data_IF_066310595029
#
_entry.id   IF_066310595029
#
_cell.length_a   1.000
_cell.length_b   1.000
_cell.length_c   1.000
_cell.angle_alpha   90.00
_cell.angle_beta   90.00
_cell.angle_gamma   90.00
#
_symmetry.space_group_name_H-M   'P 1'
#
loop_
_entity.id
_entity.type
_entity.pdbx_description
1 polymer ?
#
# COMPACT_ATOMS: atom_id res chain seq x y z
N UNK A 1 -29.10 38.20 -42.74
CA UNK A 1 -27.79 39.27 -43.10
C UNK A 1 -27.60 40.24 -41.81
N UNK A 2 -26.69 39.98 -41.00
CA UNK A 2 -26.29 40.58 -39.60
C UNK A 2 -25.51 41.96 -39.97
N UNK A 3 -26.19 42.60 -39.86
CA UNK A 3 -25.02 44.00 -39.66
C UNK A 3 -24.09 43.90 -39.11
N UNK A 4 -22.49 44.35 -39.56
CA UNK A 4 -21.23 44.27 -38.81
C UNK A 4 -21.35 45.18 -38.13
N UNK A 5 -20.99 45.20 -36.80
CA UNK A 5 -20.74 46.54 -35.67
C UNK A 5 -19.44 47.04 -36.53
N UNK A 6 -20.08 48.58 -36.44
CA UNK A 6 -18.84 49.31 -37.26
C UNK A 6 -17.47 49.08 -36.00
N UNK A 7 -16.47 49.52 -36.71
CA UNK A 7 -15.42 49.16 -35.93
C UNK A 7 -15.13 50.71 -34.92
N UNK A 8 -14.54 50.64 -33.69
CA UNK A 8 -14.16 51.79 -33.19
C UNK A 8 -12.99 52.72 -33.05
N UNK A 9 -12.53 52.79 -34.39
CA UNK A 9 -11.21 52.78 -34.83
C UNK A 9 -11.76 54.22 -36.07
N UNK A 10 -11.77 55.60 -35.32
CA UNK A 10 -12.55 56.61 -36.23
C UNK A 10 -11.58 56.85 -37.46
N UNK A 11 -10.32 56.52 -37.44
CA UNK A 11 -9.13 56.85 -38.45
C UNK A 11 -9.01 56.18 -39.74
N UNK A 12 -10.26 54.44 -39.57
CA UNK A 12 -11.15 53.48 -40.64
C UNK A 12 -12.18 54.72 -42.00
N UNK A 13 -12.58 55.69 -40.99
CA UNK A 13 -13.58 55.96 -41.80
C UNK A 13 -12.85 57.38 -42.79
N UNK A 14 -13.52 57.70 -43.85
CA UNK A 14 -12.80 59.00 -44.83
C UNK A 14 -12.65 60.52 -44.04
N UNK A 15 -12.39 61.27 -44.49
CA UNK A 15 -11.76 62.39 -43.69
C UNK A 15 -12.94 62.81 -42.70
N UNK A 16 -13.73 63.19 -44.22
CA UNK A 16 -14.90 64.23 -44.15
C UNK A 16 -16.23 63.56 -42.95
N UNK A 17 -16.20 62.44 -42.67
CA UNK A 17 -17.16 61.38 -41.56
C UNK A 17 -16.52 61.87 -40.61
N UNK A 18 -15.46 61.64 -40.17
CA UNK A 18 -14.39 61.71 -38.92
C UNK A 18 -14.85 62.41 -37.88
N UNK A 19 -15.22 63.62 -37.89
CA UNK A 19 -15.43 64.64 -37.14
C UNK A 19 -17.01 64.25 -36.52
N UNK A 20 -17.83 63.69 -37.53
CA UNK A 20 -19.25 63.17 -37.20
C UNK A 20 -18.96 62.21 -35.78
N UNK A 21 -18.16 61.18 -36.78
CA UNK A 21 -17.99 60.03 -35.72
C UNK A 21 -17.36 60.43 -34.29
N UNK A 22 -16.30 60.88 -33.91
CA UNK A 22 -15.77 61.54 -33.32
C UNK A 22 -17.01 62.14 -32.46
N UNK A 23 -17.54 63.20 -32.61
CA UNK A 23 -18.94 63.88 -31.92
C UNK A 23 -19.83 62.85 -31.34
N UNK A 24 -20.22 61.98 -32.28
CA UNK A 24 -20.40 60.41 -31.82
C UNK A 24 -20.17 59.93 -30.56
N UNK A 25 -19.02 59.21 -30.80
CA UNK A 25 -18.27 58.75 -29.65
C UNK A 25 -18.53 59.39 -28.48
N UNK A 26 -18.05 60.70 -28.81
CA UNK A 26 -17.97 61.61 -27.39
C UNK A 26 -19.11 61.87 -26.87
N UNK A 27 -20.05 61.70 -27.22
CA UNK A 27 -22.02 61.81 -26.65
C UNK A 27 -21.83 60.38 -25.90
N UNK A 28 -21.69 59.25 -26.97
CA UNK A 28 -21.83 57.98 -26.08
C UNK A 28 -21.02 57.52 -24.77
N UNK A 29 -19.60 58.34 -24.83
CA UNK A 29 -18.50 58.28 -23.77
C UNK A 29 -19.51 58.70 -22.71
N UNK A 30 -20.03 59.85 -22.47
CA UNK A 30 -20.77 61.07 -21.10
C UNK A 30 -21.86 60.18 -20.49
N UNK A 31 -22.70 58.65 -21.70
CA UNK A 31 -24.01 58.38 -21.15
C UNK A 31 -22.99 57.39 -20.51
N UNK A 32 -21.44 56.42 -20.28
CA UNK A 32 -21.44 55.60 -19.54
C UNK A 32 -21.46 55.80 -18.16
N UNK A 33 -23.07 55.15 -17.46
CA UNK A 33 -22.65 55.29 -16.48
C UNK A 33 -21.94 54.10 -15.63
N UNK A 34 -21.30 54.53 -14.65
CA UNK A 34 -20.12 53.25 -13.91
C UNK A 34 -21.24 52.58 -13.55
N UNK A 35 -20.69 50.70 -14.74
CA UNK A 35 -21.35 49.73 -14.06
C UNK A 35 -20.24 49.52 -13.00
N UNK A 36 -20.88 49.48 -11.63
CA UNK A 36 -20.55 48.84 -10.20
C UNK A 36 -19.64 47.83 -11.02
N UNK A 37 -18.65 47.23 -11.31
CA UNK A 37 -18.31 45.42 -11.11
C UNK A 37 -18.52 44.99 -9.67
N UNK A 38 -20.04 44.80 -9.40
CA UNK A 38 -20.11 43.97 -8.25
C UNK A 38 -20.03 43.29 -8.58
N UNK A 39 -18.31 42.33 -8.58
CA UNK A 39 -18.01 41.22 -8.16
C UNK A 39 -18.72 39.85 -7.48
N UNK A 40 -19.89 39.40 -8.90
CA UNK A 40 -20.60 38.80 -8.04
C UNK A 40 -20.09 37.32 -6.96
N UNK A 41 -20.67 38.02 -5.78
CA UNK A 41 -20.38 37.17 -4.82
C UNK A 41 -21.29 36.00 -4.74
N UNK A 42 -21.89 35.17 -6.15
CA UNK A 42 -22.67 33.82 -6.55
C UNK A 42 -20.91 33.40 -7.23
N UNK A 43 -20.18 34.27 -7.97
CA UNK A 43 -18.72 33.71 -8.79
C UNK A 43 -18.14 32.87 -7.48
N UNK A 44 -17.58 34.07 -6.74
CA UNK A 44 -17.17 33.24 -5.57
C UNK A 44 -17.22 32.32 -4.35
N UNK A 45 -18.87 32.40 -4.33
CA UNK A 45 -19.57 30.98 -3.94
C UNK A 45 -19.33 30.00 -4.46
N UNK A 46 -19.65 30.16 -5.79
CA UNK A 46 -19.13 28.53 -7.20
C UNK A 46 -17.99 27.97 -7.03
N UNK A 47 -17.03 29.22 -6.46
CA UNK A 47 -15.14 28.15 -6.29
C UNK A 47 -15.42 27.60 -5.28
N UNK A 48 -15.82 27.72 -4.24
CA UNK A 48 -15.95 27.24 -2.91
C UNK A 48 -17.14 26.06 -3.05
N UNK A 49 -17.97 25.88 -3.58
CA UNK A 49 -19.21 24.60 -3.62
C UNK A 49 -18.59 24.39 -4.41
N UNK A 50 -17.67 24.21 -5.79
CA UNK A 50 -16.53 23.62 -6.55
C UNK A 50 -16.27 22.84 -5.63
N UNK A 51 -15.25 23.28 -5.10
CA UNK A 51 -14.12 22.50 -4.77
C UNK A 51 -14.77 21.42 -3.16
N UNK A 52 -16.22 21.87 -2.18
CA UNK A 52 -17.00 21.10 -1.51
C UNK A 52 -17.56 20.06 -2.43
N UNK A 53 -17.62 20.51 -3.65
CA UNK A 53 -18.58 19.40 -4.55
C UNK A 53 -17.12 18.19 -4.83
N UNK A 54 -16.09 18.59 -5.43
CA UNK A 54 -14.94 17.70 -5.53
C UNK A 54 -14.99 16.88 -4.33
N UNK A 55 -14.49 17.59 -2.70
CA UNK A 55 -14.22 16.81 -1.96
C UNK A 55 -15.37 15.69 -1.40
N UNK A 56 -16.66 16.19 -2.05
CA UNK A 56 -17.72 15.36 -1.70
C UNK A 56 -17.88 14.13 -2.66
N UNK A 57 -17.20 14.46 -3.98
CA UNK A 57 -17.14 13.34 -4.94
C UNK A 57 -16.10 12.48 -4.25
N UNK A 58 -14.93 13.22 -4.07
CA UNK A 58 -13.83 12.23 -3.38
C UNK A 58 -14.01 11.48 -2.05
N UNK A 59 -14.95 11.74 -1.72
CA UNK A 59 -15.47 10.96 -0.49
C UNK A 59 -16.29 9.44 -1.13
N UNK A 60 -16.63 9.35 -1.92
CA UNK A 60 -17.40 8.28 -2.70
C UNK A 60 -16.22 7.57 -3.66
N UNK A 61 -15.29 8.31 -4.48
CA UNK A 61 -14.36 7.98 -5.76
C UNK A 61 -12.86 8.24 -5.58
N UNK A 62 -12.40 7.09 -5.18
CA UNK A 62 -10.70 7.96 -5.58
C UNK A 62 -10.21 8.04 -7.00
N UNK A 63 -9.48 8.91 -7.09
CA UNK A 63 -8.55 8.89 -8.14
C UNK A 63 -7.39 8.22 -7.78
N UNK A 64 -7.36 7.20 -8.96
CA UNK A 64 -5.81 6.04 -8.93
C UNK A 64 -4.67 7.32 -9.70
N UNK A 65 -3.26 6.84 -9.55
CA UNK A 65 -2.39 7.58 -9.80
C UNK A 65 -2.65 7.54 -11.17
N UNK A 66 -3.12 6.48 -12.13
CA UNK A 66 -3.39 6.31 -13.49
C UNK A 66 -3.92 7.56 -13.95
N UNK A 67 -5.02 7.87 -12.83
CA UNK A 67 -6.17 8.71 -13.64
C UNK A 67 -5.36 10.22 -13.86
N UNK A 68 -4.57 10.79 -13.63
CA UNK A 68 -3.99 11.67 -13.75
C UNK A 68 -3.63 12.23 -15.33
N UNK A 69 -3.03 11.16 -15.88
CA UNK A 69 -2.39 11.27 -17.64
C UNK A 69 -3.43 11.54 -18.28
N UNK A 70 -5.07 11.25 -18.40
CA UNK A 70 -5.92 10.60 -19.70
C UNK A 70 -7.19 10.95 -19.40
N UNK A 71 -7.82 11.97 -18.52
CA UNK A 71 -8.92 12.85 -17.75
C UNK A 71 -10.36 12.05 -18.69
N UNK A 72 -9.99 11.81 -20.21
CA UNK A 72 -11.45 11.34 -20.73
C UNK A 72 -11.97 10.40 -21.06
N UNK A 73 -10.74 9.67 -20.42
CA UNK A 73 -11.22 7.77 -20.11
C UNK A 73 -11.39 7.24 -18.88
N UNK A 74 -11.74 7.85 -18.01
CA UNK A 74 -11.25 7.24 -16.86
C UNK A 74 -12.73 7.14 -15.80
N UNK A 75 -13.09 5.53 -15.23
CA UNK A 75 -13.90 5.22 -14.78
C UNK A 75 -13.28 5.48 -13.30
N UNK A 76 -14.31 6.05 -12.50
CA UNK A 76 -13.84 6.51 -10.91
C UNK A 76 -14.68 5.41 -10.28
N UNK A 77 -13.31 4.18 -9.64
CA UNK A 77 -13.78 3.21 -8.88
C UNK A 77 -14.47 3.58 -7.53
N UNK A 78 -15.56 3.13 -7.16
CA UNK A 78 -16.36 3.23 -5.62
C UNK A 78 -15.45 2.59 -4.37
N UNK A 79 -14.86 3.61 -3.71
CA UNK A 79 -14.10 2.57 -2.65
C UNK A 79 -15.40 2.30 -1.90
N UNK A 80 -15.14 0.86 -1.45
CA UNK A 80 -15.90 0.20 -0.91
C UNK A 80 -15.69 0.27 0.51
N UNK A 81 -16.33 0.50 1.59
CA UNK A 81 -15.89 0.41 2.96
C UNK A 81 -16.42 -0.20 3.57
N UNK A 82 -17.33 -0.92 2.83
CA UNK A 82 -18.29 -2.02 3.36
C UNK A 82 -17.24 -3.23 4.42
N UNK A 83 -16.38 -3.70 2.91
CA UNK A 83 -15.50 -5.14 3.48
C UNK A 83 -14.30 -4.81 4.69
N UNK A 84 -13.89 -3.80 4.53
CA UNK A 84 -13.04 -3.38 5.39
C UNK A 84 -13.35 -2.84 7.00
N UNK A 85 -14.80 -2.45 6.94
CA UNK A 85 -15.37 -2.04 8.32
C UNK A 85 -16.11 -3.50 8.69
N UNK A 86 -16.58 -4.37 7.67
CA UNK A 86 -16.81 -5.76 8.25
C UNK A 86 -15.69 -6.75 9.12
N UNK A 87 -14.41 -6.29 8.40
CA UNK A 87 -13.30 -7.29 8.17
C UNK A 87 -12.77 -6.66 10.08
N UNK A 88 -12.51 -5.31 10.26
CA UNK A 88 -12.65 -4.50 11.26
C UNK A 88 -13.07 -5.16 12.42
N UNK A 89 -14.57 -5.12 12.66
CA UNK A 89 -15.28 -5.63 13.66
C UNK A 89 -14.93 -7.19 13.88
N UNK A 90 -14.74 -8.16 12.99
CA UNK A 90 -14.29 -9.30 13.19
C UNK A 90 -12.48 -9.19 14.10
N UNK A 91 -11.72 -8.65 13.55
CA UNK A 91 -10.74 -7.81 14.21
C UNK A 91 -10.56 -7.87 15.81
N UNK A 92 -11.48 -7.47 16.43
CA UNK A 92 -11.88 -7.17 18.16
C UNK A 92 -11.61 -5.63 18.35
N UNK A 93 -11.76 -5.00 19.13
CA UNK A 93 -11.63 -3.62 19.52
C UNK A 93 -10.29 -3.67 20.24
N UNK A 94 -9.19 -2.38 19.90
CA UNK A 94 -8.03 -2.25 20.86
C UNK A 94 -8.52 -2.00 21.99
N UNK A 95 -7.63 -2.92 22.70
CA UNK A 95 -7.40 -3.09 24.11
C UNK A 95 -7.46 -1.19 24.61
N UNK A 96 -8.28 -1.12 26.07
CA UNK A 96 -8.08 0.52 26.83
C UNK A 96 -8.73 1.31 25.52
N UNK A 97 -9.58 1.60 24.15
CA UNK A 97 -10.26 2.51 23.88
C UNK A 97 -11.48 2.96 24.12
N UNK A 98 -12.07 3.90 24.82
CA UNK A 98 -13.59 4.35 25.16
C UNK A 98 -14.33 3.80 24.06
N UNK A 99 -13.85 3.04 22.54
CA UNK A 99 -14.89 2.76 21.36
C UNK A 99 -15.08 1.48 21.71
N UNK A 100 -14.80 0.97 22.84
CA UNK A 100 -15.35 -0.22 23.21
C UNK A 100 -17.15 -0.91 23.36
N UNK A 101 -17.38 -0.01 24.13
CA UNK A 101 -18.66 0.12 24.66
C UNK A 101 -20.15 0.37 23.81
N UNK A 102 -19.63 1.10 21.91
CA UNK A 102 -20.72 1.47 21.62
C UNK A 102 -20.61 0.60 20.31
N UNK A 103 -19.90 -0.48 20.04
CA UNK A 103 -19.92 -1.26 19.14
C UNK A 103 -20.58 -2.65 18.84
N UNK A 104 -21.54 -2.72 20.32
CA UNK A 104 -21.58 -4.26 20.69
C UNK A 104 -23.37 -4.03 20.31
N UNK A 105 -23.58 -3.01 19.40
CA UNK A 105 -25.53 -2.60 19.67
C UNK A 105 -26.41 -2.52 18.13
N UNK A 106 -25.22 -2.86 17.00
CA UNK A 106 -25.56 -2.85 15.78
C UNK A 106 -25.65 -4.05 14.88
N UNK A 107 -26.88 -5.24 14.84
CA UNK A 107 -26.78 -6.22 13.44
C UNK A 107 -25.30 -6.81 13.07
N UNK A 108 -24.77 -7.07 13.74
CA UNK A 108 -23.43 -7.58 13.29
C UNK A 108 -23.80 -9.16 12.83
N UNK A 109 -23.54 -9.44 11.80
CA UNK A 109 -23.71 -10.71 11.05
C UNK A 109 -21.88 -11.30 12.17
N UNK A 110 -22.40 -12.46 12.85
CA UNK A 110 -21.57 -12.91 13.04
C UNK A 110 -20.73 -13.79 12.35
N UNK A 111 -19.03 -14.01 12.91
CA UNK A 111 -18.36 -14.78 11.71
C UNK A 111 -18.71 -16.02 11.70
N UNK A 112 -19.39 -16.05 10.56
CA UNK A 112 -20.19 -17.37 9.80
C UNK A 112 -19.29 -18.03 8.89
N UNK A 113 -19.44 -18.76 8.32
CA UNK A 113 -18.68 -19.55 7.54
C UNK A 113 -19.08 -19.42 6.23
N UNK A 114 -20.51 -19.02 6.41
CA UNK A 114 -21.18 -18.75 4.77
C UNK A 114 -20.96 -16.86 4.50
N UNK A 115 -20.69 -16.31 5.64
CA UNK A 115 -20.22 -15.11 5.34
C UNK A 115 -18.80 -15.15 4.53
N UNK A 116 -17.99 -15.77 5.58
CA UNK A 116 -16.45 -16.14 4.82
C UNK A 116 -16.48 -16.45 3.43
N UNK A 117 -17.01 -16.95 3.03
CA UNK A 117 -16.70 -17.53 1.51
C UNK A 117 -18.07 -16.59 0.55
N UNK A 118 -19.04 -16.35 0.67
CA UNK A 118 -19.28 -14.74 0.25
C UNK A 118 -18.50 -13.75 -0.26
N UNK A 119 -17.46 -13.43 0.62
CA UNK A 119 -16.56 -12.66 0.40
C UNK A 119 -15.42 -13.06 -0.51
N UNK A 120 -14.60 -14.41 -0.10
CA UNK A 120 -14.01 -14.94 -0.91
C UNK A 120 -14.41 -15.08 -2.37
N UNK A 121 -15.98 -15.71 -2.65
CA UNK A 121 -16.59 -15.48 -4.22
C UNK A 121 -16.18 -14.61 -4.96
N UNK A 122 -16.44 -13.03 -4.45
CA UNK A 122 -16.71 -11.93 -4.54
C UNK A 122 -15.14 -11.60 -4.87
N UNK A 123 -14.33 -11.75 -3.84
CA UNK A 123 -12.69 -11.29 -4.14
C UNK A 123 -11.66 -12.50 -4.29
N UNK A 124 -11.11 -13.30 -4.69
CA UNK A 124 -10.47 -15.19 -4.74
C UNK A 124 -8.71 -14.02 -4.73
N UNK A 125 -8.59 -13.00 -5.09
CA UNK A 125 -7.08 -12.56 -4.91
C UNK A 125 -7.33 -10.89 -4.43
N UNK A 126 -7.73 -10.30 -3.32
CA UNK A 126 -7.47 -9.45 -2.89
C UNK A 126 -6.51 -9.28 -2.13
N UNK A 127 -5.91 -8.36 -1.59
CA UNK A 127 -5.43 -7.85 -0.76
C UNK A 127 -5.58 -6.35 0.00
N UNK A 128 -5.21 -6.74 1.66
CA UNK A 128 -5.79 -5.90 2.29
C UNK A 128 -4.83 -5.15 3.52
N UNK A 129 -4.92 -4.04 2.94
CA UNK A 129 -3.62 -2.96 4.11
C UNK A 129 -4.15 -2.98 5.56
N UNK A 130 -3.40 -3.27 5.90
CA UNK A 130 -3.47 -3.66 7.68
C UNK A 130 -2.51 -2.80 8.18
N UNK A 131 -2.83 -2.15 9.54
CA UNK A 131 -2.15 -1.64 10.55
C UNK A 131 -1.74 -2.73 11.49
N UNK A 132 -0.33 -2.66 12.29
CA UNK A 132 0.21 -3.59 12.88
C UNK A 132 0.60 -2.86 14.04
N UNK A 133 0.68 -3.58 15.39
CA UNK A 133 0.82 -2.79 17.15
C UNK A 133 1.41 -3.97 17.40
N UNK A 134 2.65 -3.77 17.78
CA UNK A 134 3.07 -4.90 18.27
C UNK A 134 2.61 -5.12 19.98
N UNK A 135 2.71 -5.97 20.57
CA UNK A 135 2.18 -6.40 22.04
C UNK A 135 3.32 -5.61 22.60
N UNK A 136 4.53 -6.45 22.64
CA UNK A 136 5.70 -6.41 23.24
C UNK A 136 7.01 -5.44 23.16
N UNK A 137 7.82 -5.61 23.23
CA UNK A 137 9.54 -4.76 23.37
C UNK A 137 9.44 -5.39 21.64
N UNK A 138 10.31 -3.96 20.35
CA UNK A 138 10.29 -4.50 19.59
C UNK A 138 9.91 -3.53 18.76
N UNK A 139 11.17 -2.80 17.51
CA UNK A 139 10.18 -2.71 16.37
C UNK A 139 10.60 -3.39 15.61
N UNK A 140 8.97 -3.33 14.44
CA UNK A 140 8.97 -3.86 13.22
C UNK A 140 10.03 -3.58 12.56
N UNK A 141 11.06 -4.06 11.99
CA UNK A 141 11.55 -3.90 10.63
C UNK A 141 10.97 -3.99 9.24
N UNK A 142 11.14 -3.57 8.19
CA UNK A 142 11.16 -2.94 6.60
C UNK A 142 11.19 -4.64 6.51
N UNK A 143 9.67 -5.26 5.46
CA UNK A 143 10.15 -6.27 4.73
C UNK A 143 9.80 -7.65 5.55
N UNK A 144 9.54 -7.24 6.82
CA UNK A 144 8.75 -8.10 8.02
C UNK A 144 7.58 -9.22 7.48
N UNK A 145 7.90 -10.32 7.57
CA UNK A 145 6.86 -11.55 7.39
C UNK A 145 5.70 -11.50 8.24
N UNK A 146 4.48 -11.50 7.88
CA UNK A 146 3.34 -12.01 8.84
C UNK A 146 2.88 -13.28 8.88
N UNK A 147 2.93 -13.72 9.84
CA UNK A 147 2.63 -15.69 9.70
C UNK A 147 1.51 -15.88 10.81
N UNK A 148 0.69 -16.67 10.28
CA UNK A 148 -0.19 -17.19 11.21
C UNK A 148 -0.22 -17.79 12.74
N UNK A 149 -0.66 -17.94 13.89
CA UNK A 149 -0.31 -18.01 14.90
C UNK A 149 -0.80 -19.34 14.80
N UNK A 150 -0.16 -20.26 15.63
CA UNK A 150 -0.45 -21.57 16.03
C UNK A 150 -1.44 -21.53 17.47
N UNK A 151 -2.26 -22.26 17.44
CA UNK A 151 -2.63 -23.11 18.30
C UNK A 151 -2.05 -23.16 19.98
N UNK A 152 -0.95 -23.72 19.78
CA UNK A 152 -0.05 -24.02 21.12
C UNK A 152 0.76 -22.15 21.39
N UNK A 153 1.14 -21.31 20.68
CA UNK A 153 1.26 -20.29 20.80
C UNK A 153 -0.04 -19.21 21.75
N UNK A 154 -1.05 -19.55 21.49
CA UNK A 154 -2.31 -18.59 22.03
C UNK A 154 -1.80 -19.00 23.87
N UNK A 155 -2.00 -20.74 23.93
CA UNK A 155 -1.58 -21.70 25.69
C UNK A 155 -0.64 -20.80 25.85
N UNK A 156 0.45 -20.41 25.07
CA UNK A 156 2.03 -20.22 25.82
C UNK A 156 1.60 -18.75 26.71
N UNK A 157 1.30 -18.06 25.20
CA UNK A 157 0.53 -16.53 26.18
C UNK A 157 -0.26 -16.23 27.14
N UNK A 158 -1.01 -17.24 27.30
CA UNK A 158 -1.78 -17.36 28.37
C UNK A 158 -1.37 -18.05 29.75
N UNK A 159 -0.10 -18.74 29.58
CA UNK A 159 0.31 -19.14 30.59
C UNK A 159 1.18 -18.07 30.81
N UNK A 160 2.28 -17.43 29.79
CA UNK A 160 2.91 -16.27 30.41
C UNK A 160 2.79 -15.26 30.04
N UNK A 161 2.93 -13.84 30.21
CA UNK A 161 2.22 -13.13 29.57
C UNK A 161 3.32 -12.13 29.34
N UNK A 162 4.60 -12.59 29.27
CA UNK A 162 6.15 -12.25 28.93
C UNK A 162 6.61 -12.90 28.15
N UNK A 163 5.80 -13.91 27.31
CA UNK A 163 6.25 -14.40 26.43
C UNK A 163 6.36 -13.81 25.27
N UNK A 164 7.53 -13.52 24.40
CA UNK A 164 7.59 -12.94 23.30
C UNK A 164 7.52 -13.12 22.47
N UNK A 165 7.23 -14.91 22.01
CA UNK A 165 7.03 -15.73 20.69
C UNK A 165 8.05 -17.01 20.47
N UNK A 166 7.64 -17.87 19.48
CA UNK A 166 8.39 -19.29 19.62
C UNK A 166 9.71 -18.43 18.94
N UNK A 167 11.10 -19.09 19.20
CA UNK A 167 12.02 -19.12 18.26
C UNK A 167 11.99 -20.01 16.75
N UNK A 168 12.37 -20.09 15.78
CA UNK A 168 12.20 -20.15 14.40
C UNK A 168 13.15 -21.45 14.69
N UNK A 169 13.16 -22.65 14.02
CA UNK A 169 14.82 -23.70 13.64
C UNK A 169 15.01 -23.21 12.32
N UNK A 170 16.58 -23.84 12.49
CA UNK A 170 17.14 -23.08 11.58
C UNK A 170 16.87 -24.18 10.41
N UNK A 171 16.48 -23.42 9.37
CA UNK A 171 16.02 -24.27 7.73
C UNK A 171 17.88 -24.45 7.49
N UNK A 172 18.08 -25.68 6.83
CA UNK A 172 18.90 -26.42 5.99
C UNK A 172 19.27 -25.34 4.86
N UNK A 173 20.47 -24.37 4.04
CA UNK A 173 20.76 -23.93 2.87
C UNK A 173 21.07 -24.65 1.94
N UNK A 174 20.36 -24.79 1.12
CA UNK A 174 20.96 -25.98 -0.30
C UNK A 174 21.99 -25.86 -1.15
N UNK A 175 21.95 -24.48 -0.73
CA UNK A 175 23.03 -23.58 -1.77
C UNK A 175 24.44 -23.58 -0.71
N UNK A 176 24.46 -24.12 0.10
CA UNK A 176 25.94 -23.63 1.10
C UNK A 176 26.87 -24.79 0.71
N UNK A 177 26.19 -25.75 0.61
CA UNK A 177 27.23 -27.64 -0.64
C UNK A 177 27.42 -27.02 -1.76
N UNK A 178 26.91 -26.16 -2.57
CA UNK A 178 26.93 -25.80 -3.91
C UNK A 178 28.26 -24.72 -3.82
N UNK A 179 27.93 -23.72 -2.66
CA UNK A 179 29.28 -22.66 -2.93
C UNK A 179 30.80 -23.13 -2.62
N UNK A 180 30.36 -24.49 -1.41
CA UNK A 180 31.42 -24.56 -0.95
C UNK A 180 32.51 -25.92 -2.27
N UNK A 181 31.44 -26.11 -2.86
CA UNK A 181 32.04 -27.02 -3.94
C UNK A 181 32.87 -26.43 -4.99
N UNK A 182 31.91 -25.05 -5.51
CA UNK A 182 32.47 -24.14 -6.53
C UNK A 182 33.62 -23.49 -5.73
N UNK A 183 33.76 -23.12 -4.39
CA UNK A 183 35.43 -22.27 -4.06
C UNK A 183 36.12 -23.92 -4.29
N UNK A 184 36.09 -24.67 -3.61
CA UNK A 184 36.50 -25.99 -3.85
C UNK A 184 37.41 -25.95 -4.86
N UNK A 185 36.78 -26.13 -6.47
CA UNK A 185 36.93 -26.08 -7.41
C UNK A 185 37.93 -25.18 -7.99
N UNK A 186 37.55 -23.98 -7.41
CA UNK A 186 37.95 -22.47 -7.73
C UNK A 186 39.45 -22.87 -7.04
N UNK A 187 39.77 -23.22 -5.96
CA UNK A 187 40.92 -23.26 -5.32
C UNK A 187 42.06 -24.62 -6.38
N UNK A 188 41.31 -25.44 -6.28
CA UNK A 188 41.93 -26.33 -7.26
C UNK A 188 42.27 -25.84 -8.69
N UNK A 189 42.02 -24.71 -9.34
CA UNK A 189 41.97 -24.42 -10.87
C UNK A 189 43.44 -23.50 -10.29
N UNK A 190 43.23 -22.84 -9.39
CA UNK A 190 44.06 -21.75 -8.93
C UNK A 190 45.62 -22.71 -8.33
N UNK A 191 45.61 -23.44 -7.89
CA UNK A 191 46.63 -24.58 -7.49
C UNK A 191 47.28 -25.26 -8.73
N UNK A 192 46.29 -25.97 -9.79
CA UNK A 192 46.68 -26.31 -11.20
C UNK A 192 47.23 -25.18 -12.36
N UNK A 193 46.85 -23.98 -12.37
CA UNK A 193 47.27 -22.57 -12.71
C UNK A 193 48.68 -22.32 -12.31
N UNK A 194 48.64 -22.05 -10.88
CA UNK A 194 50.57 -22.36 -10.29
C UNK A 194 51.42 -23.38 -10.98
N UNK A 195 50.66 -24.62 -11.07
CA UNK A 195 51.97 -25.63 -11.95
C UNK A 195 51.63 -26.22 -12.98
N UNK A 196 50.93 -25.29 -14.05
CA UNK A 196 51.15 -25.49 -15.80
C UNK A 196 52.24 -23.85 -16.44
N UNK A 197 52.32 -22.87 -15.36
CA UNK A 197 53.01 -21.84 -15.46
C UNK A 197 54.39 -22.82 -15.37
N UNK A 198 54.89 -23.90 -14.94
CA UNK A 198 55.96 -24.44 -14.85
C UNK A 198 56.22 -25.08 -16.41
N UNK A 199 55.18 -25.19 -17.21
CA UNK A 199 55.10 -25.79 -18.38
C UNK A 199 54.17 -25.33 -19.65
N UNK A 200 54.38 -25.00 -20.24
CA UNK A 200 54.34 -24.57 -21.70
C UNK A 200 53.02 -23.88 -21.53
N UNK A 201 53.00 -22.57 -22.96
CA UNK A 201 51.56 -22.56 -23.48
C UNK A 201 50.70 -23.33 -24.00
N UNK A 202 49.07 -23.10 -23.90
CA UNK A 202 48.08 -23.44 -24.64
C UNK A 202 46.95 -22.04 -24.52
N UNK A 203 46.52 -21.57 -25.38
CA UNK A 203 45.15 -20.54 -25.35
C UNK A 203 44.44 -21.36 -25.48
N UNK A 204 43.44 -21.11 -24.93
CA UNK A 204 41.90 -21.87 -25.12
C UNK A 204 40.81 -20.56 -24.52
N UNK A 205 40.11 -20.04 -24.83
CA UNK A 205 39.13 -18.84 -24.72
C UNK A 205 38.32 -19.70 -23.72
N UNK A 206 37.78 -18.58 -22.58
CA UNK A 206 36.22 -19.59 -21.45
C UNK A 206 35.08 -20.04 -22.50
N UNK A 207 35.02 -21.21 -22.12
CA UNK A 207 33.59 -21.41 -22.23
C UNK A 207 32.83 -20.64 -21.24
N UNK A 208 31.93 -20.17 -21.50
CA UNK A 208 30.44 -19.69 -20.50
C UNK A 208 30.73 -20.41 -18.84
N UNK A 209 30.98 -19.73 -18.20
CA UNK A 209 31.11 -20.06 -17.18
C UNK A 209 30.16 -19.95 -15.88
N UNK A 210 29.94 -21.20 -15.09
CA UNK A 210 28.36 -20.84 -14.31
C UNK A 210 28.36 -20.00 -13.79
N UNK A 211 27.38 -19.36 -14.19
CA UNK A 211 26.93 -18.18 -13.15
C UNK A 211 27.62 -18.00 -11.38
N UNK A 212 27.80 -16.68 -11.21
CA UNK A 212 28.05 -17.07 -9.51
C UNK A 212 26.81 -16.92 -8.83
N UNK A 213 27.00 -18.16 -7.87
CA UNK A 213 25.73 -18.50 -7.43
C UNK A 213 25.93 -16.78 -5.97
N UNK A 214 25.15 -16.33 -6.09
CA UNK A 214 25.23 -15.26 -4.83
C UNK A 214 24.74 -15.95 -3.41
N UNK A 215 24.85 -15.99 -2.55
CA UNK A 215 24.10 -16.35 -1.58
C UNK A 215 23.12 -15.96 -1.24
N UNK A 216 21.89 -16.69 -1.23
CA UNK A 216 20.87 -15.90 -0.72
C UNK A 216 19.50 -15.31 -2.47
N UNK A 217 20.40 -15.54 -3.26
CA UNK A 217 19.90 -15.57 -4.38
C UNK A 217 19.49 -16.98 -5.32
N UNK A 218 17.93 -16.70 -4.96
CA UNK A 218 17.30 -18.23 -5.84
C UNK A 218 17.21 -18.25 -7.30
N UNK A 219 18.20 -18.48 -7.84
CA UNK A 219 18.18 -18.60 -9.44
C UNK A 219 17.08 -19.58 -10.61
N UNK A 220 16.29 -20.34 -10.05
CA UNK A 220 15.87 -21.20 -10.12
C UNK A 220 14.15 -20.49 -10.03
N UNK A 221 13.48 -21.56 -10.34
CA UNK A 221 11.56 -21.47 -10.06
C UNK A 221 11.07 -20.83 -8.40
N UNK A 222 10.91 -20.07 -7.82
CA UNK A 222 10.75 -19.97 -6.63
C UNK A 222 9.83 -20.99 -5.82
N UNK A 223 10.60 -21.46 -4.50
CA UNK A 223 9.50 -22.42 -3.89
C UNK A 223 8.31 -22.39 -3.60
N UNK A 224 7.64 -22.59 -2.51
CA UNK A 224 6.30 -22.01 -2.47
C UNK A 224 6.49 -21.29 -0.61
N UNK A 225 6.72 -19.88 -0.99
CA UNK A 225 6.89 -18.93 -0.44
C UNK A 225 5.98 -18.75 1.14
N UNK A 226 4.57 -19.61 0.63
CA UNK A 226 3.91 -19.73 1.88
C UNK A 226 4.61 -20.59 3.23
N UNK A 227 5.14 -21.90 2.85
CA UNK A 227 5.37 -22.99 3.09
C UNK A 227 7.05 -22.78 4.21
N UNK A 228 8.20 -21.88 3.39
CA UNK A 228 9.33 -21.68 3.50
C UNK A 228 9.43 -21.80 5.30
N UNK A 229 8.40 -20.78 6.15
CA UNK A 229 9.06 -21.01 7.47
C UNK A 229 8.06 -22.26 8.28
N UNK A 230 8.37 -22.09 9.77
CA UNK A 230 7.52 -23.02 10.62
C UNK A 230 5.75 -22.87 10.55
N UNK A 231 5.89 -21.44 10.60
CA UNK A 231 4.40 -21.04 11.00
C UNK A 231 3.75 -20.24 9.49
N UNK A 232 2.60 -20.49 8.79
CA UNK A 232 2.33 -20.45 7.44
C UNK A 232 2.20 -18.68 7.30
N UNK A 233 2.93 -18.03 6.18
CA UNK A 233 2.75 -17.26 5.70
C UNK A 233 1.52 -16.66 5.04
N UNK A 234 1.19 -15.39 5.49
CA UNK A 234 0.11 -14.45 4.54
C UNK A 234 -0.02 -13.44 4.11
N UNK A 235 1.30 -12.58 4.71
CA UNK A 235 1.32 -11.18 4.59
C UNK A 235 2.72 -10.25 4.69
N UNK A 236 3.00 -9.20 4.27
CA UNK A 236 4.59 -8.65 4.63
C UNK A 236 4.11 -7.41 4.43
N UNK A 237 4.86 -7.22 5.42
CA UNK A 237 4.80 -5.54 5.48
C UNK A 237 5.73 -4.62 4.87
N UNK A 238 5.48 -3.62 4.88
CA UNK A 238 5.94 -2.56 3.92
C UNK A 238 6.78 -1.35 4.43
N UNK A 239 5.93 -0.93 5.54
CA UNK A 239 7.12 0.01 6.90
C UNK A 239 6.30 -0.38 7.49
N UNK A 240 7.59 -0.11 8.87
CA UNK A 240 7.45 -0.71 9.79
C UNK A 240 8.88 0.28 10.72
N UNK A 241 7.93 0.77 11.88
CA UNK A 241 8.99 1.61 12.53
C UNK A 241 8.06 1.85 14.35
N UNK A 242 9.02 2.40 14.72
CA UNK A 242 8.81 2.47 16.49
C UNK A 242 7.95 3.81 16.54
N UNK A 243 6.58 3.74 16.61
CA UNK A 243 5.97 5.10 17.22
C UNK A 243 6.11 5.91 18.16
N UNK A 244 6.28 7.29 17.90
CA UNK A 244 6.34 7.83 19.04
C UNK A 244 4.83 8.56 19.69
N UNK A 245 3.96 8.43 19.06
CA UNK A 245 2.66 8.72 19.43
C UNK A 245 2.22 7.36 20.23
N UNK A 246 2.50 6.39 19.72
CA UNK A 246 2.08 5.25 20.66
C UNK A 246 2.59 4.87 21.86
N UNK A 247 4.19 4.76 21.52
CA UNK A 247 5.07 4.70 22.37
C UNK A 247 5.24 2.91 22.40
N UNK A 248 4.62 2.55 21.18
CA UNK A 248 5.13 1.07 20.65
C UNK A 248 5.47 0.46 19.02
N UNK A 249 6.26 0.02 18.73
CA UNK A 249 6.08 -0.83 17.02
C UNK A 249 4.85 -0.67 16.45
N UNK A 250 4.95 0.47 15.51
CA UNK A 250 3.57 -0.11 14.23
C UNK A 250 4.43 -0.19 13.14
N UNK A 251 3.23 -1.08 12.67
CA UNK A 251 3.95 -1.35 11.08
C UNK A 251 2.42 -1.30 10.20
N UNK A 252 2.80 -0.92 8.64
CA UNK A 252 1.62 -0.86 7.63
C UNK A 252 2.35 -2.11 6.50
N UNK A 253 1.53 -2.80 7.07
CA UNK A 253 1.42 -4.44 5.74
C UNK A 253 0.40 -4.38 5.22
N UNK A 254 0.43 -5.53 4.07
CA UNK A 254 -0.45 -5.81 3.38
C UNK A 254 -0.87 -7.24 3.51
N UNK A 255 -1.83 -7.92 3.61
CA UNK A 255 -2.35 -9.68 4.19
C UNK A 255 -3.00 -9.79 2.85
N UNK A 256 -3.37 -11.41 2.80
CA UNK A 256 -4.16 -12.30 2.14
C UNK A 256 -5.80 -12.19 2.57
N UNK A 257 -6.66 -11.62 1.83
CA UNK A 257 -7.60 -11.77 2.60
C UNK A 257 -8.40 -13.37 2.71
N UNK A 258 -8.04 -14.24 2.06
CA UNK A 258 -8.06 -15.59 2.15
C UNK A 258 -7.32 -16.26 3.64
N UNK A 259 -6.33 -15.61 3.85
CA UNK A 259 -5.62 -16.32 5.17
C UNK A 259 -5.82 -15.44 6.59
N UNK A 260 -6.44 -14.13 5.64
CA UNK A 260 -6.92 -13.63 7.17
C UNK A 260 -8.36 -14.30 7.68
N UNK A 261 -9.45 -14.55 6.82
CA UNK A 261 -10.46 -15.32 7.03
C UNK A 261 -10.55 -16.74 7.36
N UNK A 262 -9.25 -17.13 6.79
CA UNK A 262 -9.05 -18.41 7.72
C UNK A 262 -8.66 -18.45 9.27
N UNK A 263 -7.51 -17.82 8.88
CA UNK A 263 -7.13 -17.18 10.81
C UNK A 263 -8.04 -16.97 11.54
N UNK A 264 -9.32 -15.81 11.30
CA UNK A 264 -10.45 -15.29 11.90
C UNK A 264 -11.24 -16.90 12.47
N UNK A 265 -11.58 -17.62 11.28
CA UNK A 265 -12.27 -18.81 11.86
C UNK A 265 -11.41 -19.68 12.98
N UNK A 266 -10.31 -19.45 12.96
CA UNK A 266 -10.00 -20.70 14.17
C UNK A 266 -9.95 -20.02 15.42
N UNK A 267 -9.54 -18.62 15.10
CA UNK A 267 -9.02 -18.04 16.43
C UNK A 267 -10.40 -17.36 17.94
N UNK A 268 -10.05 -17.72 18.80
CA UNK A 268 -11.46 -17.46 19.78
C UNK A 268 -11.63 -15.92 19.85
N UNK A 269 -12.71 -15.84 20.30
CA UNK A 269 -13.09 -14.49 20.03
C UNK A 269 -12.70 -13.51 20.75
N UNK A 270 -11.82 -13.64 22.20
CA UNK A 270 -11.01 -12.66 22.69
C UNK A 270 -9.84 -12.25 21.90
N UNK A 271 -9.07 -13.20 21.40
CA UNK A 271 -8.17 -13.45 20.81
C UNK A 271 -7.68 -12.80 19.43
N UNK A 272 -9.03 -12.48 18.83
CA UNK A 272 -9.19 -11.92 17.29
C UNK A 272 -8.45 -11.38 16.78
N UNK A 273 -7.66 -11.47 15.74
CA UNK A 273 -6.87 -10.29 15.72
C UNK A 273 -5.38 -10.43 15.75
N UNK A 274 -4.90 -11.18 16.61
CA UNK A 274 -3.49 -11.78 16.98
C UNK A 274 -2.81 -12.33 16.27
N UNK A 275 -1.72 -12.23 15.77
CA UNK A 275 -1.11 -12.74 14.74
C UNK A 275 0.73 -12.56 14.95
N UNK A 276 1.45 -13.43 14.49
CA UNK A 276 3.04 -13.27 14.67
C UNK A 276 3.86 -12.41 13.60
N UNK A 277 4.38 -12.15 13.63
CA UNK A 277 5.15 -10.98 12.92
C UNK A 277 7.22 -11.60 13.14
N UNK A 278 7.81 -11.60 11.95
CA UNK A 278 8.78 -12.43 11.91
C UNK A 278 9.80 -11.84 11.07
N UNK A 279 10.65 -10.58 11.45
CA UNK A 279 11.69 -9.90 11.03
C UNK A 279 12.32 -10.91 9.96
N UNK A 280 12.96 -10.70 8.83
CA UNK A 280 14.10 -11.03 7.82
C UNK A 280 15.68 -11.35 8.93
N UNK A 281 15.93 -10.34 10.34
CA UNK A 281 17.32 -9.93 10.25
C UNK A 281 17.07 -11.03 11.98
N UNK A 282 15.98 -11.90 11.96
CA UNK A 282 15.77 -11.96 13.65
C UNK A 282 14.94 -13.47 13.25
N UNK A 283 15.56 -14.49 13.99
CA UNK A 283 14.11 -15.98 14.29
C UNK A 283 13.38 -15.81 15.34
N UNK A 284 13.39 -14.66 15.62
CA UNK A 284 12.60 -14.48 17.16
C UNK A 284 10.90 -14.31 16.43
N UNK A 285 9.62 -14.94 16.77
CA UNK A 285 8.34 -14.56 16.52
C UNK A 285 7.89 -13.48 17.92
N UNK A 286 7.49 -12.23 17.39
CA UNK A 286 6.77 -11.42 18.13
C UNK A 286 5.15 -11.08 18.11
N UNK A 287 4.59 -10.91 18.54
CA UNK A 287 3.26 -11.10 19.43
C UNK A 287 2.29 -9.52 18.55
N UNK A 288 1.74 -9.62 17.49
CA UNK A 288 1.56 -8.16 16.50
C UNK A 288 -0.24 -8.46 16.83
N UNK A 289 -1.16 -7.01 16.95
CA UNK A 289 -2.23 -7.18 16.87
C UNK A 289 -2.57 -6.58 15.70
N UNK A 290 -3.77 -7.23 14.67
CA UNK A 290 -4.21 -6.30 13.55
C UNK A 290 -5.31 -5.09 13.29
N UNK A 291 -5.36 -4.29 12.66
CA UNK A 291 -5.67 -3.55 12.60
C UNK A 291 -6.26 -3.26 10.92
N UNK A 292 -7.33 -3.12 10.77
CA UNK A 292 -7.90 -2.78 9.52
C UNK A 292 -7.95 -1.31 8.94
N UNK A 293 -7.05 -0.56 8.34
CA UNK A 293 -7.39 1.12 7.70
C UNK A 293 -8.78 0.87 7.28
N UNK A 294 -9.45 2.09 6.95
CA UNK A 294 -10.81 2.21 7.08
C UNK A 294 -10.75 3.54 6.01
#
# INVERSE_FOLDING_TARGET
MRRRAMSHNVKRLPRWLREIAQKEAEKAVHQKKEHSKNKCHKARRCHINRILGFKRRQKKNKWLETHIWHAKRFHMVKRSRRLPRQLSAWCGPRPGGRQATQRAGRGQQGLTGEACLAVLDGFPRALVSVWLALLGKGSPGPHTLICVLAEEDLLQLGYDRLYHGPQEPKHSDPFKSQIREQKEKKLEKRLNQGRAVSEGLAEGGPAAGPQPLTPGLWSGPLPIVTSDCSRVLFGFVTRGDFSMAVGCGEALGFVSLTGLLDMLSRQPGLERGLVLLRPPASLQYQFVRIMIEM
#
